data_IF_219194696669
#
_entry.id   IF_219194696669
#
_cell.length_a   1.000
_cell.length_b   1.000
_cell.length_c   1.000
_cell.angle_alpha   90.00
_cell.angle_beta   90.00
_cell.angle_gamma   90.00
#
_symmetry.space_group_name_H-M   'P 1'
#
loop_
_entity.id
_entity.type
_entity.pdbx_description
1 polymer ?
#
# COMPACT_ATOMS: atom_id res chain seq x y z
N UNK A 1 -34.79 32.67 44.34
CA UNK A 1 -34.26 31.63 44.28
C UNK A 1 -33.76 31.69 42.26
N UNK A 2 -33.09 32.12 41.76
CA UNK A 2 -32.85 31.40 40.18
C UNK A 2 -32.74 30.20 39.91
N UNK A 3 -33.39 28.89 39.69
CA UNK A 3 -32.95 27.53 38.96
C UNK A 3 -32.92 28.57 37.39
N UNK A 4 -31.36 28.25 37.36
CA UNK A 4 -30.85 28.00 36.15
C UNK A 4 -30.80 26.76 35.47
N UNK A 5 -31.68 26.21 34.28
CA UNK A 5 -31.93 25.41 33.66
C UNK A 5 -30.84 25.34 33.01
N UNK A 6 -29.60 24.19 33.04
CA UNK A 6 -28.23 24.19 32.29
C UNK A 6 -29.03 23.61 31.24
N UNK A 7 -29.06 23.67 29.85
CA UNK A 7 -29.27 23.31 28.65
C UNK A 7 -28.15 21.96 28.22
N UNK A 8 -29.08 21.21 27.85
CA UNK A 8 -27.79 19.43 27.70
C UNK A 8 -27.18 19.80 26.13
N UNK A 9 -25.99 21.12 26.69
CA UNK A 9 -25.50 21.15 25.16
C UNK A 9 -25.37 19.25 24.71
N UNK A 10 -26.03 19.35 23.14
CA UNK A 10 -25.53 18.10 22.10
C UNK A 10 -24.27 18.10 22.10
N UNK A 11 -23.46 16.75 22.43
CA UNK A 11 -22.31 16.63 22.47
C UNK A 11 -22.61 15.38 20.97
N UNK A 12 -23.22 15.82 19.92
CA UNK A 12 -22.57 15.33 18.76
C UNK A 12 -21.59 14.80 18.77
N UNK A 13 -20.92 13.75 18.80
CA UNK A 13 -19.56 13.11 18.95
C UNK A 13 -19.27 13.40 17.27
N UNK A 14 -18.98 14.18 16.58
CA UNK A 14 -18.47 14.08 15.21
C UNK A 14 -17.55 13.39 15.62
N UNK A 15 -17.73 11.76 14.79
CA UNK A 15 -16.90 10.55 14.77
C UNK A 15 -16.21 11.28 13.27
N UNK A 16 -14.90 11.65 13.83
CA UNK A 16 -14.01 12.11 12.54
C UNK A 16 -14.36 10.61 11.94
N UNK A 17 -14.15 10.13 10.88
CA UNK A 17 -13.63 9.18 10.44
C UNK A 17 -12.31 9.17 9.83
N UNK A 18 -11.73 8.63 11.01
CA UNK A 18 -10.43 8.73 10.71
C UNK A 18 -9.74 7.62 9.95
N UNK A 19 -10.22 8.64 8.30
CA UNK A 19 -9.47 7.02 7.60
C UNK A 19 -8.31 6.90 7.94
N UNK A 20 -7.65 5.82 8.61
CA UNK A 20 -6.37 5.13 8.64
C UNK A 20 -5.90 4.75 7.27
N UNK A 21 -4.73 5.80 6.99
CA UNK A 21 -4.31 5.84 5.93
C UNK A 21 -2.52 4.81 6.48
N UNK A 22 -2.10 4.08 5.29
CA UNK A 22 -1.11 3.69 4.94
C UNK A 22 0.28 4.31 4.52
N UNK A 23 1.58 4.10 4.97
CA UNK A 23 3.09 5.01 4.49
C UNK A 23 3.42 3.64 3.75
N UNK A 24 4.11 3.64 2.46
CA UNK A 24 4.91 2.48 2.38
C UNK A 24 6.39 3.18 2.86
N UNK A 25 7.41 1.90 3.53
CA UNK A 25 8.36 2.98 3.33
C UNK A 25 8.98 2.23 2.53
N UNK A 26 9.06 0.95 2.07
CA UNK A 26 10.09 0.10 0.88
C UNK A 26 8.71 -0.59 0.00
N UNK A 27 8.83 -1.16 -1.08
CA UNK A 27 9.89 -0.06 -1.51
C UNK A 27 9.89 1.12 -2.20
N UNK A 28 10.76 1.91 -2.21
CA UNK A 28 10.26 3.52 -2.77
C UNK A 28 8.95 3.93 -3.15
N UNK A 29 7.93 4.38 -2.98
CA UNK A 29 6.47 4.78 -3.80
C UNK A 29 6.68 5.41 -5.00
N UNK A 30 5.80 5.48 -5.77
CA UNK A 30 5.53 6.17 -6.98
C UNK A 30 5.27 8.16 -6.47
N UNK A 31 4.90 8.02 -5.43
CA UNK A 31 4.11 9.11 -4.87
C UNK A 31 3.76 8.88 -3.32
N UNK A 32 3.14 10.00 -2.63
CA UNK A 32 2.30 9.64 -0.86
C UNK A 32 1.46 10.94 -1.30
N UNK A 33 0.22 10.98 -1.43
CA UNK A 33 -1.11 11.14 -0.83
C UNK A 33 -1.47 10.59 -0.28
N UNK A 34 -1.83 11.48 1.14
CA UNK A 34 -2.95 10.34 1.72
C UNK A 34 -4.58 10.54 1.42
N UNK A 35 -4.56 12.02 1.06
CA UNK A 35 -6.07 12.15 0.62
C UNK A 35 -6.91 11.40 -0.69
N UNK A 36 -5.87 11.54 -1.46
CA UNK A 36 -6.15 10.38 -2.85
C UNK A 36 -5.92 8.71 -2.64
N UNK A 37 -5.19 8.33 -1.92
CA UNK A 37 -5.34 6.96 -1.45
C UNK A 37 -6.41 6.05 -1.80
N UNK A 38 -7.26 6.45 -1.50
CA UNK A 38 -8.46 5.51 -1.86
C UNK A 38 -8.74 5.39 -3.76
N UNK A 39 -8.04 6.35 -4.13
CA UNK A 39 -8.32 6.58 -5.45
C UNK A 39 -7.31 5.19 -6.29
N UNK A 40 -8.35 4.21 -6.88
CA UNK A 40 -7.92 3.08 -7.57
C UNK A 40 -7.37 3.27 -9.30
N UNK A 41 -6.39 2.75 -9.62
CA UNK A 41 -4.87 2.43 -8.79
C UNK A 41 -4.55 2.91 -8.34
N UNK A 42 -2.97 2.81 -7.21
CA UNK A 42 -1.85 3.65 -7.10
C UNK A 42 -2.22 4.63 -6.61
N UNK A 43 -3.27 4.64 -5.26
CA UNK A 43 -4.01 6.10 -4.73
C UNK A 43 -3.74 7.25 -6.21
N UNK A 44 -4.48 7.04 -7.46
CA UNK A 44 -3.95 8.08 -8.35
C UNK A 44 -3.33 8.69 -8.89
N UNK A 45 -1.86 8.21 -8.71
CA UNK A 45 -0.70 8.47 -9.03
C UNK A 45 -0.27 7.47 -10.69
N UNK A 46 0.07 7.90 -11.27
CA UNK A 46 0.24 7.81 -12.88
C UNK A 46 0.88 6.09 -12.49
N UNK A 47 0.54 5.36 -13.02
CA UNK A 47 1.47 4.02 -12.57
C UNK A 47 2.78 4.02 -13.54
N UNK A 48 3.06 4.81 -14.88
CA UNK A 48 3.99 4.32 -15.45
C UNK A 48 4.98 5.45 -15.48
N UNK A 49 4.68 6.07 -13.75
CA UNK A 49 5.76 7.34 -13.62
C UNK A 49 6.86 6.72 -12.78
N UNK A 50 8.35 6.66 -13.32
CA UNK A 50 9.46 6.01 -12.76
C UNK A 50 10.42 7.55 -12.14
N UNK A 51 9.66 9.05 -12.01
CA UNK A 51 10.65 9.73 -12.30
C UNK A 51 11.36 9.48 -10.57
N UNK A 52 11.12 8.89 -9.51
CA UNK A 52 11.53 8.67 -8.31
C UNK A 52 12.81 7.32 -8.30
N UNK A 53 12.85 6.49 -9.04
CA UNK A 53 13.65 5.34 -9.18
C UNK A 53 12.31 4.03 -9.95
N UNK A 54 13.37 3.39 -10.04
CA UNK A 54 12.66 1.83 -9.90
C UNK A 54 13.53 0.93 -9.05
N UNK A 55 12.89 0.09 -8.17
CA UNK A 55 12.88 -0.77 -7.23
C UNK A 55 13.51 -2.04 -8.69
N UNK A 56 14.85 -2.22 -8.13
CA UNK A 56 14.89 -3.69 -8.49
C UNK A 56 14.41 -4.86 -7.94
N UNK A 57 13.90 -6.20 -8.54
CA UNK A 57 13.06 -6.67 -7.81
C UNK A 57 13.59 -8.53 -7.68
N UNK A 58 13.95 -8.56 -7.45
CA UNK A 58 14.80 -9.61 -7.00
C UNK A 58 13.97 -11.30 -7.16
N UNK A 59 13.69 -12.26 -7.95
CA UNK A 59 13.24 -13.51 -8.09
C UNK A 59 13.50 -14.27 -7.00
N UNK A 60 14.38 -13.81 -6.22
CA UNK A 60 14.55 -14.55 -4.91
C UNK A 60 13.61 -13.94 -3.43
N UNK A 61 13.24 -12.83 -3.95
CA UNK A 61 12.30 -11.84 -3.09
C UNK A 61 13.03 -10.58 -2.22
N UNK A 62 12.28 -9.63 -2.07
CA UNK A 62 13.03 -8.26 -1.32
C UNK A 62 11.89 -8.03 -0.19
N UNK A 63 12.08 -7.61 0.90
CA UNK A 63 11.29 -6.93 1.64
C UNK A 63 10.37 -6.12 1.06
N UNK A 64 9.00 -5.61 1.81
CA UNK A 64 7.96 -5.11 1.27
C UNK A 64 7.88 -4.46 2.50
N UNK A 65 7.60 -3.01 3.04
CA UNK A 65 7.58 -2.47 4.50
C UNK A 65 6.69 -1.15 4.65
N UNK A 66 5.79 -0.70 5.61
CA UNK A 66 4.84 -0.08 5.78
C UNK A 66 4.67 0.37 6.89
N UNK A 67 4.37 1.33 7.34
CA UNK A 67 3.33 1.77 8.48
C UNK A 67 1.75 1.87 8.58
N UNK A 68 1.20 1.09 9.09
CA UNK A 68 -0.22 1.35 9.12
C UNK A 68 -0.97 2.17 10.57
N UNK A 69 -2.00 3.26 10.35
CA UNK A 69 -2.43 3.58 11.17
C UNK A 69 -3.97 2.63 11.11
N UNK A 70 -4.36 1.74 10.42
CA UNK A 70 -5.10 0.52 10.85
C UNK A 70 -4.99 -0.46 12.02
N UNK A 71 -5.63 -0.49 12.72
CA UNK A 71 -5.11 -1.92 14.01
C UNK A 71 -5.93 -3.53 13.30
N UNK A 72 -6.77 -3.39 12.05
CA UNK A 72 -7.06 -4.56 11.40
C UNK A 72 -7.27 -4.53 9.97
N UNK A 73 -6.84 -4.80 9.34
CA UNK A 73 -6.63 -4.79 8.07
C UNK A 73 -5.25 -5.77 7.38
N UNK A 74 -6.44 -6.33 6.03
CA UNK A 74 -5.71 -6.84 5.21
C UNK A 74 -5.15 -6.31 3.70
N UNK A 75 -3.99 -7.22 3.03
CA UNK A 75 -2.90 -6.84 2.61
C UNK A 75 -2.47 -7.52 1.40
N UNK A 76 -2.52 -7.09 0.03
CA UNK A 76 -2.10 -7.43 -1.20
C UNK A 76 -1.23 -6.88 -1.58
N UNK A 77 -0.11 -7.82 -1.93
CA UNK A 77 0.67 -6.98 -2.81
C UNK A 77 0.91 -8.01 -4.31
N UNK A 78 0.64 -6.89 -5.39
CA UNK A 78 0.50 -7.60 -6.73
C UNK A 78 1.86 -6.59 -7.81
N UNK A 79 2.01 -7.08 -8.44
CA UNK A 79 2.54 -6.98 -9.91
C UNK A 79 1.88 -6.70 -11.14
N UNK A 80 1.71 -5.70 -11.74
CA UNK A 80 1.36 -5.59 -12.94
C UNK A 80 2.39 -4.91 -14.23
N UNK A 81 2.55 -5.93 -15.17
CA UNK A 81 3.58 -4.96 -16.46
C UNK A 81 3.57 -3.52 -16.29
N UNK A 82 4.30 -2.83 -16.84
CA UNK A 82 4.79 -1.28 -17.26
C UNK A 82 3.90 -1.25 -18.38
N UNK A 83 3.55 -1.95 -19.67
CA UNK A 83 3.12 -1.96 -20.34
C UNK A 83 1.63 -2.26 -20.37
N UNK A 84 0.64 -2.81 -19.14
CA UNK A 84 -0.43 -3.16 -18.84
C UNK A 84 -1.08 -0.93 -19.07
N UNK A 85 -1.96 -0.99 -20.18
CA UNK A 85 -2.75 -0.12 -20.58
C UNK A 85 -4.19 -0.36 -19.84
N UNK A 86 -4.37 -1.35 -18.94
CA UNK A 86 -5.78 -1.32 -18.68
C UNK A 86 -5.37 -0.73 -16.74
N UNK A 87 -6.61 0.41 -17.27
CA UNK A 87 -6.97 1.00 -15.55
C UNK A 87 -7.17 0.13 -14.47
N UNK A 88 -7.76 -0.95 -14.97
CA UNK A 88 -8.20 -1.76 -13.78
C UNK A 88 -7.46 -3.02 -13.30
N UNK A 89 -6.23 -2.50 -13.32
CA UNK A 89 -5.19 -4.15 -13.04
C UNK A 89 -5.38 -5.21 -13.45
N UNK A 90 -5.96 -5.57 -14.13
CA UNK A 90 -7.03 -6.97 -14.81
C UNK A 90 -6.13 -8.07 -14.81
N UNK A 91 -4.74 -7.89 -15.57
CA UNK A 91 -3.38 -8.65 -15.25
C UNK A 91 -2.79 -9.20 -14.16
N UNK A 92 -3.22 -8.15 -13.24
CA UNK A 92 -2.41 -7.81 -12.35
C UNK A 92 -2.18 -9.22 -11.57
N UNK A 93 -0.57 -10.02 -11.11
CA UNK A 93 -0.12 -11.23 -10.46
C UNK A 93 0.02 -11.13 -8.81
N UNK A 94 -0.69 -12.04 -8.34
CA UNK A 94 -0.52 -11.35 -6.46
C UNK A 94 0.37 -12.30 -5.90
N UNK A 95 1.35 -11.24 -5.55
CA UNK A 95 2.85 -11.92 -5.43
C UNK A 95 2.42 -12.17 -3.80
N UNK A 96 1.92 -11.48 -2.93
CA UNK A 96 1.70 -11.89 -1.48
C UNK A 96 -0.04 -10.96 -0.92
N UNK A 97 -0.29 -12.16 0.05
CA UNK A 97 -1.92 -12.11 0.60
C UNK A 97 -1.37 -11.81 1.97
N UNK A 98 -1.36 -11.29 3.12
CA UNK A 98 -1.51 -11.08 4.38
C UNK A 98 -2.66 -10.37 5.54
N UNK A 99 -2.98 -10.48 6.56
CA UNK A 99 -3.31 -9.62 7.67
C UNK A 99 -2.76 -9.74 8.48
N UNK A 100 -3.18 -8.05 8.96
CA UNK A 100 -2.42 -7.65 10.71
C UNK A 100 -3.30 -6.69 11.24
N UNK A 101 -3.14 -7.36 12.86
CA UNK A 101 -3.64 -6.76 14.07
C UNK A 101 -3.35 -6.12 14.88
N UNK A 102 -2.71 -4.96 14.30
CA UNK A 102 -1.86 -4.00 14.91
C UNK A 102 -1.76 -2.82 14.54
N UNK A 103 -1.32 -1.55 14.90
CA UNK A 103 -1.11 -0.06 14.44
C UNK A 103 0.52 -0.12 14.24
N UNK A 104 0.96 0.50 13.48
CA UNK A 104 2.47 1.01 13.54
C UNK A 104 3.56 0.33 12.06
N UNK A 105 4.77 0.15 12.41
CA UNK A 105 5.68 -0.56 11.21
C UNK A 105 5.20 -1.60 11.11
N UNK A 106 5.29 -2.59 9.95
CA UNK A 106 5.31 -4.02 9.52
C UNK A 106 6.62 -3.96 8.32
N UNK A 107 6.94 -5.35 8.72
CA UNK A 107 7.62 -5.44 7.54
C UNK A 107 7.36 -6.80 6.94
N UNK A 108 7.18 -6.94 5.68
CA UNK A 108 6.99 -8.74 5.08
C UNK A 108 8.18 -9.28 4.14
N UNK A 109 9.26 -10.04 4.76
CA UNK A 109 10.33 -10.36 4.63
C UNK A 109 10.14 -11.03 3.00
N UNK A 110 10.99 -10.82 1.89
CA UNK A 110 11.31 -12.20 1.24
C UNK A 110 10.19 -12.45 -0.36
N UNK A 111 9.13 -11.00 -0.32
CA UNK A 111 8.55 -11.08 -0.84
C UNK A 111 9.22 -11.82 -2.53
N UNK A 112 8.53 -12.59 -3.13
CA UNK A 112 9.60 -13.52 -4.12
C UNK A 112 8.59 -12.45 -5.48
N UNK A 113 9.86 -12.59 -6.64
CA UNK A 113 9.70 -11.88 -7.74
C UNK A 113 9.27 -13.31 -8.78
N UNK A 114 8.85 -12.67 -10.01
CA UNK A 114 7.96 -13.83 -10.89
C UNK A 114 9.33 -13.79 -12.28
N UNK A 115 9.93 -15.29 -11.82
CA UNK A 115 11.08 -15.44 -12.72
C UNK A 115 10.46 -15.37 -14.71
N UNK A 116 9.69 -15.39 -14.83
CA UNK A 116 9.24 -15.40 -16.03
C UNK A 116 8.84 -13.86 -16.41
N UNK A 117 8.91 -12.86 -15.68
CA UNK A 117 9.27 -11.02 -15.90
C UNK A 117 10.75 -10.86 -15.64
N UNK A 118 11.72 -11.41 -15.71
CA UNK A 118 12.98 -10.90 -15.21
C UNK A 118 13.11 -10.24 -16.57
N UNK A 119 13.68 -9.27 -16.44
CA UNK A 119 14.10 -7.93 -17.02
C UNK A 119 12.89 -6.99 -17.58
N UNK A 120 11.56 -7.44 -17.24
CA UNK A 120 10.87 -6.09 -17.65
C UNK A 120 10.40 -5.51 -16.22
N UNK A 121 10.20 -4.00 -16.87
CA UNK A 121 9.45 -3.45 -16.01
C UNK A 121 8.12 -3.24 -15.49
N UNK A 122 7.80 -3.17 -14.03
CA UNK A 122 6.82 -3.53 -13.93
C UNK A 122 6.01 -2.42 -13.02
N UNK A 123 4.77 -2.95 -12.45
CA UNK A 123 4.25 -1.60 -11.38
C UNK A 123 3.73 -2.52 -10.49
N UNK A 124 4.45 -2.61 -8.61
CA UNK A 124 3.74 -2.84 -7.84
C UNK A 124 3.45 -2.13 -7.13
N UNK A 125 1.58 -2.81 -6.92
CA UNK A 125 0.71 -2.60 -6.23
C UNK A 125 0.39 -3.15 -4.97
N UNK A 126 0.44 -1.97 -3.53
CA UNK A 126 0.29 -2.71 -2.63
C UNK A 126 -0.99 -1.88 -2.41
N UNK A 127 -2.18 -2.67 -1.73
CA UNK A 127 -3.64 -2.64 -1.28
C UNK A 127 -3.59 -3.40 -0.20
N UNK A 128 -4.80 -2.37 0.55
CA UNK A 128 -4.98 -2.43 2.28
C UNK A 128 -6.36 -2.64 1.96
N UNK A 129 -6.98 -3.47 2.47
CA UNK A 129 -8.60 -3.09 2.51
C UNK A 129 -9.05 -3.17 4.12
N UNK A 130 -9.85 -2.50 4.77
CA UNK A 130 -10.02 -2.30 6.18
C UNK A 130 -11.36 -3.12 6.49
N UNK A 131 -11.66 -3.61 7.97
CA UNK A 131 -12.46 -4.23 8.23
C UNK A 131 -14.05 -3.40 8.12
N UNK A 132 -14.15 -1.98 7.94
CA UNK A 132 -15.04 -1.30 7.40
C UNK A 132 -15.85 -1.26 5.86
N UNK A 133 -14.94 -2.34 4.73
CA UNK A 133 -15.25 -2.00 3.74
C UNK A 133 -13.97 -1.25 2.97
N UNK A 134 -13.33 -0.11 3.46
CA UNK A 134 -12.11 0.79 2.77
C UNK A 134 -11.51 -0.24 1.86
N UNK A 135 -10.92 0.80 1.04
CA UNK A 135 -9.78 0.32 0.24
C UNK A 135 -8.95 1.11 -0.03
N UNK A 136 -7.20 1.00 0.36
CA UNK A 136 -6.29 2.24 0.49
C UNK A 136 -5.42 1.24 -1.02
N UNK A 137 -4.61 2.40 -1.66
CA UNK A 137 -3.57 1.88 -2.71
C UNK A 137 -2.46 2.53 -2.60
N UNK A 138 -1.42 1.97 -2.93
CA UNK A 138 0.07 2.90 -2.84
C UNK A 138 0.31 2.04 -3.99
N UNK A 139 1.44 2.63 -5.39
CA UNK A 139 2.37 1.80 -6.20
C UNK A 139 3.96 2.23 -5.90
N UNK A 140 4.61 0.98 -6.19
CA UNK A 140 6.33 1.47 -6.56
C UNK A 140 6.64 0.76 -7.86
N UNK A 141 7.40 1.64 -8.54
CA UNK A 141 7.89 1.48 -10.11
C UNK A 141 9.04 0.17 -9.62
N UNK A 142 8.95 -0.66 -10.43
CA UNK A 142 9.90 -2.11 -10.56
C UNK A 142 10.79 -2.54 -11.07
N UNK A 143 11.73 -3.14 -11.52
CA UNK A 143 12.11 -4.28 -12.28
C UNK A 143 12.32 -5.33 -11.89
N UNK A 144 11.95 -6.41 -12.77
CA UNK A 144 12.32 -7.66 -12.01
C UNK A 144 13.76 -7.74 -12.19
N UNK A 145 14.49 -9.11 -11.44
CA UNK A 145 15.74 -9.01 -11.73
C UNK A 145 16.13 -10.79 -11.79
N UNK A 146 17.48 -11.17 -11.61
CA UNK A 146 17.77 -12.34 -11.62
C UNK A 146 18.62 -12.20 -10.16
N UNK A 147 19.40 -11.13 -9.85
CA UNK A 147 20.31 -10.71 -8.79
C UNK A 147 19.47 -11.33 -7.61
N UNK A 148 20.88 -11.64 -6.81
CA UNK A 148 20.31 -11.89 -5.10
C UNK A 148 19.95 -11.37 -4.57
N UNK A 149 18.52 -11.51 -3.59
CA UNK A 149 17.88 -10.74 -2.60
C UNK A 149 18.96 -10.13 -1.68
N UNK A 150 19.11 -8.24 -1.56
CA UNK A 150 19.21 -7.49 -0.73
C UNK A 150 18.97 -8.32 0.49
N UNK A 151 19.95 -7.98 1.23
CA UNK A 151 19.95 -8.12 3.01
C UNK A 151 18.54 -7.79 3.29
N UNK A 152 17.75 -8.69 4.39
CA UNK A 152 16.43 -8.05 5.21
C UNK A 152 16.57 -7.25 5.82
N UNK A 153 15.41 -5.63 5.15
CA UNK A 153 15.28 -4.99 6.27
C UNK A 153 14.21 -5.13 7.47
N UNK A 154 13.91 -6.04 7.59
CA UNK A 154 12.84 -6.65 8.77
C UNK A 154 13.35 -7.28 9.44
N UNK A 155 13.34 -6.16 10.78
CA UNK A 155 13.96 -6.89 12.21
C UNK A 155 12.52 -7.26 12.55
#
# INVERSE_FOLDING_TARGET
MLAKLITPALLALLALNANAHFVITAPQPIGSNRQRQQEAPCGGFEMGDRSRGVTEWPVSGIDVCWDSANATAGWQVSAVLANDTSCTLTSKTNLRTLYTHATGPFCLPSVAGLPEWVGLDAVLQIQQWTGDGNYYFSCAAIKFVDDPAPPSECD
#
